data_IF_233534617466
#
_entry.id   IF_233534617466
#
_cell.length_a   1.000
_cell.length_b   1.000
_cell.length_c   1.000
_cell.angle_alpha   90.00
_cell.angle_beta   90.00
_cell.angle_gamma   90.00
#
_symmetry.space_group_name_H-M   'P 1'
#
loop_
_entity.id
_entity.type
_entity.pdbx_description
1 polymer ?
#
# COMPACT_ATOMS: atom_id res chain seq x y z
N UNK A 1 -6.20 -2.01 2.74
CA UNK A 1 -5.19 -2.72 1.48
C UNK A 1 -5.17 -1.72 0.34
N UNK A 2 -4.14 -1.98 -0.52
CA UNK A 2 -3.93 -1.32 -1.25
C UNK A 2 -3.39 -2.46 -2.82
N UNK A 3 -3.57 -1.91 -4.09
CA UNK A 3 -3.01 -3.33 -5.24
C UNK A 3 -1.61 -2.89 -5.23
N UNK A 4 -1.01 -3.88 -5.44
CA UNK A 4 0.38 -4.51 -5.27
C UNK A 4 0.59 -4.99 -6.67
N UNK A 5 0.08 -5.14 -7.50
CA UNK A 5 -0.20 -5.92 -8.85
C UNK A 5 -1.34 -6.65 -9.30
N UNK A 6 -1.18 -6.67 -11.00
CA UNK A 6 -2.50 -6.98 -11.74
C UNK A 6 -1.43 -8.20 -12.67
N UNK A 7 -2.29 -9.52 -12.64
CA UNK A 7 -2.15 -10.38 -13.67
C UNK A 7 -3.19 -10.34 -14.69
N UNK A 8 -3.18 -9.72 -15.33
CA UNK A 8 -4.43 -9.51 -16.53
C UNK A 8 -4.93 -10.83 -17.11
N UNK A 9 -3.82 -11.06 -17.78
CA UNK A 9 -3.86 -12.92 -18.29
C UNK A 9 -4.04 -13.60 -17.76
N UNK A 10 -4.79 -13.71 -16.15
CA UNK A 10 -5.38 -14.30 -15.42
C UNK A 10 -6.65 -13.73 -14.59
N UNK A 11 -6.77 -12.36 -15.37
CA UNK A 11 -7.63 -11.48 -14.12
C UNK A 11 -7.75 -11.45 -12.60
N UNK A 12 -6.63 -11.57 -12.71
CA UNK A 12 -5.96 -11.43 -10.70
C UNK A 12 -5.50 -10.11 -10.64
N UNK A 13 -6.17 -10.10 -9.20
CA UNK A 13 -5.64 -8.16 -8.40
C UNK A 13 -4.60 -9.33 -7.47
N UNK A 14 -3.52 -8.59 -7.13
CA UNK A 14 -2.66 -8.93 -5.76
C UNK A 14 -3.23 -7.77 -4.66
N UNK A 15 -3.22 -8.06 -3.99
CA UNK A 15 -3.54 -6.94 -2.66
C UNK A 15 -2.45 -6.91 -1.34
N UNK A 16 -2.11 -5.74 -0.84
CA UNK A 16 -0.92 -5.75 0.20
C UNK A 16 -1.26 -4.85 1.03
N UNK A 17 -1.19 -4.99 2.42
CA UNK A 17 -0.82 -3.94 3.41
C UNK A 17 -0.04 -3.54 3.61
N UNK A 18 1.69 -3.80 3.19
CA UNK A 18 2.57 -3.67 3.61
C UNK A 18 3.39 -2.17 2.99
N UNK A 19 2.18 -1.53 1.93
CA UNK A 19 2.69 -0.50 1.41
C UNK A 19 2.01 1.03 2.73
N UNK A 20 1.51 0.37 3.80
CA UNK A 20 0.66 0.88 4.54
C UNK A 20 1.82 1.00 5.99
N UNK A 21 2.55 -0.16 5.84
CA UNK A 21 3.50 -0.06 7.03
C UNK A 21 4.68 1.58 6.82
N UNK A 22 4.66 1.56 7.89
CA UNK A 22 6.04 2.48 8.24
C UNK A 22 7.37 1.98 8.13
N UNK A 23 7.28 1.19 8.70
CA UNK A 23 8.28 0.09 8.84
C UNK A 23 8.08 -1.36 8.57
N UNK A 24 9.17 -2.25 8.19
CA UNK A 24 8.82 -3.60 8.21
C UNK A 24 8.39 -4.70 9.35
N UNK A 25 6.76 -4.86 9.11
CA UNK A 25 6.15 -6.07 9.97
C UNK A 25 5.11 -5.16 10.60
N UNK A 26 5.22 -3.91 11.17
CA UNK A 26 4.40 -3.03 11.87
C UNK A 26 2.91 -3.38 11.73
N UNK A 27 2.40 -4.03 10.69
CA UNK A 27 1.10 -4.62 10.29
C UNK A 27 0.82 -5.98 11.28
N UNK A 28 1.48 -6.49 11.96
CA UNK A 28 2.11 -7.52 12.23
C UNK A 28 2.18 -7.43 13.84
N UNK A 29 2.84 -6.20 14.44
CA UNK A 29 2.86 -5.53 15.74
C UNK A 29 1.79 -5.03 16.35
N UNK A 30 1.68 -3.79 15.61
CA UNK A 30 0.28 -3.10 15.80
C UNK A 30 -0.77 -3.11 14.82
N UNK A 31 -1.50 -4.18 14.31
CA UNK A 31 -2.24 -3.68 13.34
C UNK A 31 -3.44 -2.73 13.95
N UNK A 32 -3.58 -2.70 14.96
CA UNK A 32 -4.86 -1.45 15.14
C UNK A 32 -4.26 -0.17 15.01
N UNK A 33 -3.39 0.30 14.85
CA UNK A 33 -2.56 1.69 15.20
C UNK A 33 -2.12 1.93 13.24
N UNK A 34 -1.86 0.59 12.49
CA UNK A 34 -1.76 0.72 10.85
C UNK A 34 -3.63 0.84 10.59
N UNK A 35 -4.47 0.52 10.60
CA UNK A 35 -6.00 -0.15 10.64
C UNK A 35 -6.44 1.89 10.67
N UNK A 36 -6.32 1.83 11.85
CA UNK A 36 -6.71 3.41 12.59
C UNK A 36 -6.27 4.51 11.34
N UNK A 37 -4.87 4.73 11.11
CA UNK A 37 -4.61 5.26 10.26
C UNK A 37 -4.33 5.07 8.69
N UNK A 38 -5.16 4.05 8.49
CA UNK A 38 -4.90 3.10 6.93
C UNK A 38 -5.08 4.27 5.60
N UNK A 39 -5.98 5.12 6.40
CA UNK A 39 -6.68 5.95 4.83
C UNK A 39 -4.97 7.45 4.61
N UNK A 40 -4.87 7.89 5.57
CA UNK A 40 -3.97 8.74 5.80
C UNK A 40 -2.73 8.30 5.05
N UNK A 41 -2.37 7.00 5.66
CA UNK A 41 -1.30 6.31 5.40
C UNK A 41 -1.52 5.64 3.34
N UNK A 42 -2.70 5.32 3.25
CA UNK A 42 -3.19 5.59 1.39
C UNK A 42 -2.74 6.51 1.00
N UNK A 43 -3.45 7.42 1.36
CA UNK A 43 -3.35 8.86 0.46
C UNK A 43 -2.19 9.46 0.03
N UNK A 44 -1.03 9.27 1.47
CA UNK A 44 0.35 9.42 0.83
C UNK A 44 1.45 8.38 0.25
N UNK A 45 0.91 7.11 0.01
CA UNK A 45 1.29 5.83 -0.78
C UNK A 45 0.72 6.27 -2.08
N UNK A 46 -0.49 6.78 -2.30
CA UNK A 46 -1.00 7.15 -3.69
C UNK A 46 0.24 8.29 -4.39
N UNK A 47 0.75 9.05 -3.53
CA UNK A 47 0.85 10.54 -3.79
C UNK A 47 2.98 9.82 -3.96
N UNK A 48 3.23 9.14 -3.21
CA UNK A 48 4.29 8.50 -3.76
C UNK A 48 4.45 8.16 -5.19
N UNK A 49 3.30 7.03 -5.25
CA UNK A 49 3.27 6.05 -6.87
C UNK A 49 3.28 6.99 -8.06
N UNK A 50 2.46 7.78 -7.96
CA UNK A 50 1.71 9.13 -8.93
C UNK A 50 3.29 10.45 -8.95
N UNK A 51 4.28 10.30 -8.21
CA UNK A 51 5.37 11.40 -8.37
C UNK A 51 6.24 10.38 -8.81
N UNK A 52 6.60 8.65 -8.19
CA UNK A 52 7.49 8.17 -9.23
C UNK A 52 7.44 8.37 -10.60
N UNK A 53 5.98 8.01 -10.65
CA UNK A 53 5.30 7.76 -12.06
C UNK A 53 5.69 9.10 -13.15
N UNK A 54 6.39 10.36 -12.92
CA UNK A 54 6.41 11.65 -13.40
C UNK A 54 7.65 12.21 -13.17
N UNK A 55 8.29 11.34 -13.01
CA UNK A 55 9.71 11.97 -12.52
C UNK A 55 11.40 11.01 -13.15
N UNK A 56 10.59 9.98 -13.89
CA UNK A 56 11.82 9.16 -14.61
C UNK A 56 11.23 9.22 -16.42
#
# INVERSE_FOLDING_TARGET
VMIAGLDEGKSRVSLSTKILENYPGEMLENMSEVMNSAEARAERARKKLLHHSNGN
#
